data_IF_812424412826
#
_entry.id   IF_812424412826
#
_cell.length_a   1.000
_cell.length_b   1.000
_cell.length_c   1.000
_cell.angle_alpha   90.00
_cell.angle_beta   90.00
_cell.angle_gamma   90.00
#
_symmetry.space_group_name_H-M   'P 1'
#
loop_
_entity.id
_entity.type
_entity.pdbx_description
1 polymer ?
#
# COMPACT_ATOMS: atom_id res chain seq x y z
N UNK A 1 30.23 12.92 -10.33
CA UNK A 1 29.50 13.58 -9.44
C UNK A 1 27.79 13.92 -9.79
N UNK A 2 27.29 12.90 -9.31
CA UNK A 2 25.73 12.77 -9.72
C UNK A 2 25.20 12.98 -8.10
N UNK A 3 24.34 13.88 -7.93
CA UNK A 3 23.42 14.17 -6.89
C UNK A 3 22.59 12.99 -7.10
N UNK A 4 22.79 11.94 -6.06
CA UNK A 4 21.69 10.79 -5.69
C UNK A 4 21.44 10.99 -4.15
N UNK A 5 21.58 12.51 -3.73
CA UNK A 5 21.38 12.57 -2.34
C UNK A 5 19.99 13.46 -2.73
N UNK A 6 18.63 13.33 -2.25
CA UNK A 6 18.39 12.47 -1.20
C UNK A 6 16.80 10.93 -1.13
N UNK A 7 17.72 10.27 -1.86
CA UNK A 7 16.41 9.32 -2.03
C UNK A 7 16.27 8.18 -0.72
N UNK A 8 15.66 7.87 -0.08
CA UNK A 8 16.03 7.05 0.53
C UNK A 8 15.34 6.04 0.38
N UNK A 9 16.01 4.78 -0.08
CA UNK A 9 16.17 3.57 -0.93
C UNK A 9 14.62 3.02 -0.45
N UNK A 10 13.76 1.94 -1.56
CA UNK A 10 12.61 1.58 -1.21
C UNK A 10 12.06 0.69 0.38
N UNK A 11 12.99 0.45 0.94
CA UNK A 11 13.03 0.48 2.64
C UNK A 11 12.27 1.08 3.21
N UNK A 12 13.21 2.34 2.89
CA UNK A 12 12.40 3.96 4.32
C UNK A 12 11.29 4.07 3.69
N UNK A 13 10.86 4.24 2.28
CA UNK A 13 9.58 4.69 2.09
C UNK A 13 8.82 3.68 2.23
N UNK A 14 8.67 2.11 2.34
CA UNK A 14 7.89 1.20 2.97
C UNK A 14 7.74 1.46 4.09
N UNK A 15 8.32 2.15 5.56
CA UNK A 15 8.22 2.05 6.58
C UNK A 15 7.28 3.54 6.76
N UNK A 16 7.99 4.38 5.86
CA UNK A 16 7.38 5.68 6.02
C UNK A 16 5.64 5.18 5.53
N UNK A 17 5.41 4.72 4.48
CA UNK A 17 4.09 4.26 4.07
C UNK A 17 3.19 3.82 5.17
N UNK A 18 3.80 2.69 6.02
CA UNK A 18 3.22 1.93 6.83
C UNK A 18 3.24 2.60 8.53
N UNK A 19 3.85 4.20 8.44
CA UNK A 19 3.62 4.82 9.53
C UNK A 19 2.91 5.94 9.29
N UNK A 20 2.26 6.51 7.38
CA UNK A 20 1.69 7.04 7.33
C UNK A 20 0.15 5.92 7.12
N UNK A 21 -0.02 5.18 6.79
CA UNK A 21 -1.19 4.56 6.31
C UNK A 21 -1.90 3.85 8.08
N UNK A 22 -0.98 2.95 8.90
CA UNK A 22 -1.04 2.53 10.37
C UNK A 22 -1.33 3.63 11.05
N UNK A 23 -1.16 4.86 10.76
CA UNK A 23 -1.32 6.40 12.24
C UNK A 23 -2.81 6.13 12.64
N UNK A 24 -3.85 6.57 11.54
CA UNK A 24 -5.14 6.72 11.88
C UNK A 24 -5.99 5.44 10.84
N UNK A 25 -7.29 4.75 11.42
CA UNK A 25 -8.35 4.20 10.95
C UNK A 25 -8.81 4.37 9.88
N UNK A 26 -8.90 5.81 9.79
CA UNK A 26 -9.66 6.92 8.66
C UNK A 26 -8.39 7.31 7.62
N UNK A 27 -7.70 6.61 7.45
CA UNK A 27 -6.80 5.95 6.23
C UNK A 27 -6.81 4.89 5.56
N UNK A 28 -7.93 3.95 6.21
CA UNK A 28 -8.88 3.16 5.31
C UNK A 28 -8.89 3.38 3.61
N UNK A 29 -9.61 5.22 3.14
CA UNK A 29 -9.54 5.19 2.22
C UNK A 29 -8.19 5.21 1.13
N UNK A 30 -7.21 5.84 1.97
CA UNK A 30 -5.62 5.77 1.27
C UNK A 30 -5.40 4.54 1.10
N UNK A 31 -5.65 3.88 1.90
CA UNK A 31 -4.86 2.00 1.00
C UNK A 31 -6.04 2.04 0.22
N UNK A 32 -7.52 2.41 -0.18
CA UNK A 32 -8.32 1.56 -1.08
C UNK A 32 -7.70 2.59 -2.15
N UNK A 33 -7.18 4.10 -2.11
CA UNK A 33 -6.97 4.50 -3.05
C UNK A 33 -5.22 4.41 -3.76
N UNK A 34 -4.44 3.66 -2.68
CA UNK A 34 -3.20 3.56 -3.39
C UNK A 34 -3.25 1.97 -4.03
N UNK A 35 -3.97 1.11 -3.56
CA UNK A 35 -4.00 -0.14 -4.37
C UNK A 35 -4.69 0.12 -5.65
N UNK A 36 -6.37 1.10 -5.62
CA UNK A 36 -7.00 1.14 -6.95
C UNK A 36 -5.74 1.83 -8.14
N UNK A 37 -5.13 2.77 -7.38
CA UNK A 37 -4.06 2.99 -8.35
C UNK A 37 -2.76 2.26 -8.93
N UNK A 38 -2.09 1.58 -8.11
CA UNK A 38 -1.31 0.34 -9.07
C UNK A 38 -2.13 -0.47 -9.36
N UNK A 39 -3.47 -1.10 -9.30
CA UNK A 39 -3.67 -1.83 -10.06
C UNK A 39 -4.26 -0.88 -11.68
N UNK A 40 -4.08 0.55 -11.85
CA UNK A 40 -4.65 1.21 -12.93
C UNK A 40 -3.22 1.78 -13.73
N UNK A 41 -3.17 1.92 -14.90
CA UNK A 41 -2.08 2.46 -15.50
C UNK A 41 -1.60 3.95 -15.27
N UNK A 42 -0.47 3.80 -14.46
CA UNK A 42 0.07 4.90 -13.59
C UNK A 42 0.71 6.26 -14.54
N UNK A 43 0.74 5.89 -15.74
CA UNK A 43 0.96 7.21 -16.98
C UNK A 43 0.02 8.29 -16.70
N UNK A 44 -1.35 8.38 -16.18
CA UNK A 44 -2.24 9.21 -16.75
C UNK A 44 -1.86 10.20 -15.22
N UNK A 45 -1.56 11.39 -15.28
CA UNK A 45 -0.99 12.51 -14.81
C UNK A 45 -2.24 12.98 -13.63
N UNK A 46 -3.50 12.37 -13.73
CA UNK A 46 -4.41 12.48 -12.76
C UNK A 46 -4.57 11.46 -11.80
N UNK A 47 -3.88 10.11 -12.21
CA UNK A 47 -3.69 9.24 -10.82
C UNK A 47 -2.75 9.59 -10.16
N UNK A 48 -1.63 10.30 -10.80
CA UNK A 48 -0.38 10.46 -10.55
C UNK A 48 -1.00 11.52 -8.90
N UNK A 49 -1.84 12.63 -9.36
CA UNK A 49 -2.25 13.89 -8.72
C UNK A 49 -3.09 13.32 -7.36
N UNK A 50 -4.22 12.06 -8.03
CA UNK A 50 -5.16 11.23 -7.18
C UNK A 50 -4.20 10.77 -6.16
N UNK A 51 -3.52 10.14 -6.16
CA UNK A 51 -2.28 9.20 -5.16
C UNK A 51 -1.55 10.23 -3.95
N UNK A 52 -1.04 11.85 -4.82
CA UNK A 52 -0.89 12.46 -3.82
C UNK A 52 -1.62 13.08 -3.47
N UNK A 53 -3.02 13.27 -3.36
CA UNK A 53 -3.63 13.71 -2.38
C UNK A 53 -4.36 13.06 -1.29
N UNK A 54 -4.65 11.67 -1.85
CA UNK A 54 -4.40 10.64 -1.09
C UNK A 54 -3.43 10.26 -0.01
N UNK A 55 -2.39 10.30 -0.47
CA UNK A 55 -0.94 10.24 0.48
C UNK A 55 -0.93 11.42 1.43
N UNK A 56 -0.95 12.74 1.06
CA UNK A 56 -1.26 13.75 1.84
C UNK A 56 -2.44 14.17 3.21
N UNK A 57 -3.80 13.72 2.12
CA UNK A 57 -4.75 13.27 3.51
C UNK A 57 -4.22 12.36 4.77
N UNK A 58 -4.02 11.43 3.96
CA UNK A 58 -3.45 10.26 5.14
C UNK A 58 -2.61 10.75 6.61
N UNK A 59 -1.23 11.57 5.63
CA UNK A 59 -0.31 12.03 6.00
C UNK A 59 0.01 13.20 6.99
N UNK A 60 -1.57 14.12 6.89
CA UNK A 60 -2.11 15.11 7.56
C UNK A 60 -2.12 14.67 8.79
N UNK A 61 -2.41 13.48 9.54
CA UNK A 61 -2.91 13.33 10.59
C UNK A 61 -1.93 12.39 11.00
N UNK A 62 -0.86 11.78 10.06
CA UNK A 62 0.81 11.53 10.60
C UNK A 62 1.86 12.19 10.84
N UNK A 63 2.79 12.24 11.79
CA UNK A 63 3.82 13.26 11.76
C UNK A 63 4.96 12.64 11.05
N UNK A 64 4.50 12.27 9.66
CA UNK A 64 5.63 12.52 8.31
C UNK A 64 5.87 13.85 7.76
N UNK A 65 6.84 13.94 8.07
CA UNK A 65 7.32 15.24 7.21
C UNK A 65 7.71 15.40 5.79
N UNK A 66 7.51 16.13 5.21
CA UNK A 66 7.17 16.44 3.73
C UNK A 66 8.09 15.55 2.76
N UNK A 67 9.55 15.35 3.04
CA UNK A 67 10.34 14.68 2.47
C UNK A 67 9.68 13.31 2.33
N UNK A 68 9.54 12.31 3.46
CA UNK A 68 9.19 10.80 3.60
C UNK A 68 7.82 10.78 2.50
N UNK A 69 6.76 11.78 2.20
CA UNK A 69 5.94 11.95 1.66
C UNK A 69 6.19 11.79 -0.15
N UNK A 70 7.20 12.79 -0.41
CA UNK A 70 7.52 12.93 -1.36
C UNK A 70 8.42 11.57 -1.66
N UNK A 71 8.93 10.57 -1.10
CA UNK A 71 10.08 9.30 -1.22
C UNK A 71 8.51 8.63 -1.26
N UNK A 72 7.76 8.18 -0.91
CA UNK A 72 6.54 7.56 -1.03
C UNK A 72 5.97 7.48 -2.31
N UNK A 73 5.57 8.86 -2.71
CA UNK A 73 4.70 9.18 -3.89
C UNK A 73 5.47 8.81 -5.36
N UNK A 74 7.09 9.35 -5.01
CA UNK A 74 8.24 8.85 -5.83
C UNK A 74 8.12 7.28 -6.02
N UNK A 75 8.19 6.43 -4.85
CA UNK A 75 8.32 5.26 -5.44
C UNK A 75 7.13 4.38 -5.86
N UNK A 76 5.99 5.19 -5.42
CA UNK A 76 4.78 4.14 -5.99
C UNK A 76 4.19 4.97 -7.53
N UNK A 77 5.09 6.04 -8.19
CA UNK A 77 4.59 6.15 -9.25
C UNK A 77 5.85 6.64 -10.12
N UNK A 78 7.08 6.10 -9.70
CA UNK A 78 8.29 6.04 -10.84
C UNK A 78 9.28 5.10 -10.31
N UNK A 79 8.87 4.39 -9.87
CA UNK A 79 9.63 2.76 -9.95
C UNK A 79 9.06 2.27 -10.70
N UNK A 80 10.12 0.87 -11.15
CA UNK A 80 9.91 -0.13 -11.52
C UNK A 80 8.00 -1.09 -11.15
N UNK A 81 7.32 -1.73 -12.08
CA UNK A 81 6.33 -2.11 -11.59
C UNK A 81 6.35 -3.19 -10.56
N UNK A 82 7.31 -4.40 -10.54
CA UNK A 82 7.49 -5.08 -9.92
C UNK A 82 8.04 -5.02 -8.08
N UNK A 83 9.12 -3.51 -8.21
CA UNK A 83 9.04 -3.09 -7.06
C UNK A 83 7.95 -2.45 -6.64
N UNK A 84 7.30 -1.59 -7.02
CA UNK A 84 6.29 -1.22 -6.38
C UNK A 84 4.93 -1.88 -5.82
N UNK A 85 4.96 -3.30 -6.63
CA UNK A 85 4.12 -4.42 -6.17
C UNK A 85 4.50 -4.83 -4.62
N UNK A 86 5.72 -5.25 -5.17
CA UNK A 86 6.52 -5.55 -3.53
C UNK A 86 6.79 -4.94 -2.39
N UNK A 87 6.99 -3.37 -2.79
CA UNK A 87 6.46 -2.36 -1.46
C UNK A 87 4.84 -2.58 -1.06
N UNK A 88 4.09 -2.84 -1.36
CA UNK A 88 2.45 -3.10 -1.60
C UNK A 88 2.16 -3.68 -0.86
N UNK A 89 2.46 -5.16 -1.66
CA UNK A 89 2.14 -6.61 -0.48
C UNK A 89 3.15 -6.48 1.04
N UNK A 90 4.14 -6.31 1.17
CA UNK A 90 4.20 -6.16 2.25
C UNK A 90 4.10 -5.15 3.27
N UNK A 91 4.01 -4.00 2.76
CA UNK A 91 3.15 -3.06 3.51
C UNK A 91 2.05 -3.15 3.89
N UNK A 92 0.46 -3.77 3.17
CA UNK A 92 -0.74 -4.19 3.44
C UNK A 92 -0.13 -5.43 4.25
N UNK A 93 0.58 -6.55 4.11
CA UNK A 93 1.54 -7.33 5.15
C UNK A 93 1.45 -7.07 6.38
N UNK A 94 2.19 -6.03 6.65
CA UNK A 94 2.12 -4.96 7.87
C UNK A 94 1.19 -4.57 8.47
N UNK A 95 0.80 -4.12 7.63
CA UNK A 95 -0.46 -3.58 8.79
C UNK A 95 -1.63 -4.62 9.20
N UNK A 96 -1.95 -6.02 8.28
CA UNK A 96 -2.50 -6.70 8.71
C UNK A 96 -1.90 -7.62 10.07
N UNK A 97 -0.55 -7.49 10.47
CA UNK A 97 -0.01 -7.67 11.47
C UNK A 97 -0.35 -6.49 12.66
N UNK A 98 -0.39 -5.27 12.06
CA UNK A 98 -0.46 -4.63 13.30
C UNK A 98 -2.54 -4.62 13.72
N UNK A 99 -2.69 -4.54 15.24
CA UNK A 99 -3.66 -4.64 15.50
C UNK A 99 -4.93 -3.75 15.39
N UNK A 100 -4.11 -2.42 15.61
CA UNK A 100 -4.85 -0.87 15.36
C UNK A 100 -5.03 -1.02 13.89
N UNK A 101 -4.20 -1.44 12.40
CA UNK A 101 -4.90 -1.26 11.10
C UNK A 101 -5.18 -2.67 10.28
N UNK A 102 -5.12 -3.52 10.79
CA UNK A 102 -5.69 -5.13 10.58
C UNK A 102 -7.88 -4.74 10.30
N UNK A 103 -8.36 -4.76 10.98
CA UNK A 103 -9.43 -4.15 10.83
C UNK A 103 -9.81 -2.90 9.51
N UNK A 104 -8.93 -1.73 9.17
CA UNK A 104 -9.25 -0.89 8.70
C UNK A 104 -8.43 -1.61 7.19
N UNK A 105 -7.41 -2.29 7.20
CA UNK A 105 -6.90 -3.14 6.53
C UNK A 105 -7.63 -3.91 5.46
N UNK A 106 -8.39 -4.95 6.62
CA UNK A 106 -8.75 -6.11 5.55
C UNK A 106 -10.27 -4.86 4.82
N UNK A 107 -10.83 -3.85 5.35
CA UNK A 107 -12.10 -3.22 5.16
C UNK A 107 -11.54 -2.60 3.76
N UNK A 108 -10.23 -2.37 3.26
CA UNK A 108 -9.81 -1.60 2.50
C UNK A 108 -9.85 -2.94 1.42
N UNK A 109 -9.06 -3.91 1.67
CA UNK A 109 -9.27 -4.87 0.76
C UNK A 109 -10.57 -5.52 0.41
N UNK A 110 -11.58 -5.39 1.58
CA UNK A 110 -12.68 -6.10 1.26
C UNK A 110 -13.56 -5.28 -0.37
N UNK A 111 -13.28 -3.71 -0.09
CA UNK A 111 -13.36 -2.73 -1.32
C UNK A 111 -13.05 -3.06 -2.57
N UNK A 112 -11.26 -3.63 -2.78
CA UNK A 112 -11.08 -3.48 -4.09
C UNK A 112 -11.41 -4.95 -4.57
N UNK A 113 -11.75 -6.49 -3.58
CA UNK A 113 -11.20 -7.55 -4.05
C UNK A 113 -12.61 -8.43 -4.07
N UNK A 114 -13.28 -7.86 -2.85
CA UNK A 114 -15.17 -8.54 -2.13
C UNK A 114 -14.54 -9.25 -1.08
N UNK A 115 -15.80 -9.22 -0.67
CA UNK A 115 -15.61 -9.69 1.03
C UNK A 115 -15.98 -11.14 0.98
N UNK A 116 -16.09 -11.79 -0.27
CA UNK A 116 -16.25 -13.52 -0.08
C UNK A 116 -14.72 -13.76 -0.52
N UNK A 117 -14.16 -13.11 -1.71
CA UNK A 117 -12.50 -13.36 -1.65
C UNK A 117 -11.64 -13.14 -0.58
N UNK A 118 -11.79 -11.81 0.12
CA UNK A 118 -11.15 -11.67 1.11
C UNK A 118 -11.21 -12.94 2.20
N UNK A 119 -12.27 -13.10 2.73
CA UNK A 119 -12.91 -14.56 3.38
C UNK A 119 -11.98 -15.37 2.83
N UNK A 120 -12.28 -15.73 2.01
CA UNK A 120 -12.02 -17.20 1.49
C UNK A 120 -10.23 -17.23 1.21
N UNK A 121 -9.59 -16.08 1.27
CA UNK A 121 -8.13 -16.12 0.94
C UNK A 121 -7.35 -16.05 2.34
N UNK A 122 -8.05 -15.27 3.49
CA UNK A 122 -7.94 -15.43 4.53
C UNK A 122 -7.90 -16.43 5.19
N UNK A 123 -9.26 -17.44 5.24
CA UNK A 123 -9.42 -18.95 5.88
C UNK A 123 -8.14 -19.65 5.12
N UNK A 124 -7.79 -19.49 3.77
CA UNK A 124 -6.50 -20.07 3.50
C UNK A 124 -4.78 -19.64 4.49
N UNK A 125 -4.81 -19.01 4.61
CA UNK A 125 -3.43 -17.89 5.45
C UNK A 125 -4.17 -18.91 6.99
N UNK A 126 -5.34 -18.99 7.66
CA UNK A 126 -5.48 -19.54 8.87
C UNK A 126 -5.55 -20.84 8.40
N UNK A 127 -5.48 -21.88 8.01
CA UNK A 127 -5.07 -22.62 7.48
C UNK A 127 -3.73 -23.52 7.07
N UNK A 128 -2.52 -22.26 6.73
CA UNK A 128 -1.72 -22.73 6.53
C UNK A 128 -1.46 -22.95 4.99
N UNK A 129 -2.27 -23.07 4.48
CA UNK A 129 -1.79 -23.30 2.54
C UNK A 129 -0.92 -21.98 2.16
N UNK A 130 -1.47 -20.89 2.79
CA UNK A 130 -0.47 -19.63 2.63
C UNK A 130 0.37 -19.05 3.41
N UNK A 131 1.13 -17.88 2.78
CA UNK A 131 1.67 -17.18 3.84
C UNK A 131 0.27 -16.10 3.51
N UNK A 132 0.93 -15.24 5.15
CA UNK A 132 0.10 -14.13 4.62
C UNK A 132 0.59 -13.06 3.49
N UNK A 133 1.71 -13.29 3.39
CA UNK A 133 2.19 -12.25 2.17
C UNK A 133 1.88 -12.62 0.79
N UNK A 134 1.87 -14.05 0.30
CA UNK A 134 0.93 -14.72 -0.47
C UNK A 134 -0.08 -14.72 -0.68
N UNK A 135 -1.17 -14.60 0.91
CA UNK A 135 -2.65 -14.35 0.66
C UNK A 135 -3.04 -12.41 0.30
N UNK A 136 -2.28 -11.78 0.38
CA UNK A 136 -2.09 -9.84 -0.23
C UNK A 136 -1.92 -10.41 -1.65
N UNK A 137 -0.49 -10.77 -1.87
CA UNK A 137 -0.81 -10.79 -3.55
C UNK A 137 -1.97 -11.46 -3.98
N UNK A 138 -2.22 -12.24 -4.22
CA UNK A 138 -3.24 -12.84 -4.56
C UNK A 138 -4.89 -11.64 -4.76
N UNK A 139 -4.32 -11.40 -3.54
CA UNK A 139 -6.21 -10.53 -3.04
C UNK A 139 -5.67 -9.30 -4.32
N UNK A 140 -4.46 -8.63 -4.85
CA UNK A 140 -4.15 -7.17 -5.21
C UNK A 140 -4.37 -8.06 -6.78
N UNK A 141 -3.58 -9.39 -6.80
CA UNK A 141 -3.00 -9.33 -8.12
C UNK A 141 -3.83 -10.51 -8.52
N UNK A 142 -5.26 -11.13 -8.93
CA UNK A 142 -5.67 -11.93 -8.82
C UNK A 142 -5.25 -12.76 -10.44
N UNK A 143 -4.80 -11.45 -11.34
CA UNK A 143 -4.95 -12.04 -13.26
C UNK A 143 -3.28 -12.38 -13.52
N UNK A 144 -2.22 -12.42 -12.41
CA UNK A 144 -0.91 -12.49 -12.29
C UNK A 144 -1.02 -13.99 -12.57
N UNK A 145 -1.65 -14.45 -14.24
CA UNK A 145 -1.25 -16.04 -14.15
C UNK A 145 -0.85 -15.97 -15.62
#
# INVERSE_FOLDING_TARGET
>A
MSNDEDFSGPMQARSDLIDILSHDPANTEAIVKIITHELKDLKDSKTVSELSNALNDAAESSNVNKEAKDNVLYLLTKTAPDVRQMILVQTIEELLKLPSSKKPTIDALTRVSSEDNVKMVMAWVERKILTLNQAVYVLLYPDSS
#
